data_IF_143261806367
#
_entry.id   IF_143261806367
#
_cell.length_a   1.000
_cell.length_b   1.000
_cell.length_c   1.000
_cell.angle_alpha   90.00
_cell.angle_beta   90.00
_cell.angle_gamma   90.00
#
_symmetry.space_group_name_H-M   'P 1'
#
loop_
_entity.id
_entity.type
_entity.pdbx_description
1 polymer ?
#
# COMPACT_ATOMS: atom_id res chain seq x y z
N UNK A 1 8.64 -8.63 -21.07
CA UNK A 1 8.72 -7.13 -20.81
C UNK A 1 9.53 -7.53 -19.70
N UNK A 2 10.17 -6.35 -19.55
CA UNK A 2 10.22 -5.66 -18.34
C UNK A 2 9.22 -5.24 -17.58
N UNK A 3 9.35 -5.86 -16.33
CA UNK A 3 8.03 -4.58 -15.67
C UNK A 3 9.00 -3.69 -14.96
N UNK A 4 9.14 -2.72 -15.70
CA UNK A 4 9.92 -1.47 -14.83
C UNK A 4 8.90 -1.36 -13.72
N UNK A 5 9.30 -1.56 -12.22
CA UNK A 5 8.74 -0.98 -11.27
C UNK A 5 8.43 0.40 -10.86
N UNK A 6 7.01 0.19 -10.59
CA UNK A 6 6.70 1.74 -10.68
C UNK A 6 6.94 2.57 -9.25
N UNK A 7 7.51 4.20 -9.36
CA UNK A 7 7.87 4.78 -8.27
C UNK A 7 6.87 5.20 -7.54
N UNK A 8 5.83 5.05 -7.93
CA UNK A 8 4.44 5.41 -6.96
C UNK A 8 3.35 4.50 -6.87
N UNK A 9 2.54 4.29 -6.15
CA UNK A 9 1.28 3.47 -5.97
C UNK A 9 0.20 4.71 -5.47
N UNK A 10 -1.31 4.04 -6.08
CA UNK A 10 -1.94 4.38 -5.26
C UNK A 10 -2.70 3.46 -4.62
N UNK A 11 -2.86 3.44 -3.17
CA UNK A 11 -3.54 2.43 -2.29
C UNK A 11 -4.84 2.80 -2.04
N UNK A 12 -6.10 2.27 -2.41
CA UNK A 12 -7.46 2.23 -2.36
C UNK A 12 -8.19 1.37 -1.08
N UNK A 13 -8.85 1.51 -0.18
CA UNK A 13 -9.13 1.13 1.12
C UNK A 13 -10.63 1.34 1.24
N UNK A 14 -10.86 0.42 0.86
CA UNK A 14 -12.60 -0.02 0.76
C UNK A 14 -13.16 -0.45 2.40
N UNK A 15 -14.16 0.07 2.81
CA UNK A 15 -14.60 -0.17 4.47
C UNK A 15 -16.05 -0.09 4.10
N UNK A 16 -16.97 -1.20 4.41
CA UNK A 16 -18.23 -0.87 5.02
C UNK A 16 -18.55 -0.58 6.11
N UNK A 17 -19.12 1.14 6.21
CA UNK A 17 -19.43 1.48 7.22
C UNK A 17 -21.37 0.50 7.72
N UNK A 18 -21.33 0.84 8.94
CA UNK A 18 -22.57 0.27 9.44
C UNK A 18 -23.15 1.11 9.37
N UNK A 19 -24.50 0.81 8.38
CA UNK A 19 -25.45 1.54 8.02
C UNK A 19 -26.14 2.01 6.26
N UNK A 20 -25.41 1.85 5.87
CA UNK A 20 -25.91 1.98 4.14
C UNK A 20 -24.75 1.85 3.25
N UNK A 21 -23.37 2.30 3.15
CA UNK A 21 -22.40 2.77 2.60
C UNK A 21 -21.53 1.97 2.59
N UNK A 22 -20.74 2.10 1.34
CA UNK A 22 -19.11 1.68 1.08
C UNK A 22 -18.48 2.80 0.65
N UNK A 23 -17.22 3.51 1.90
CA UNK A 23 -16.38 4.30 2.14
C UNK A 23 -15.51 4.01 1.52
N UNK A 24 -14.65 4.31 0.57
CA UNK A 24 -13.41 4.47 0.12
C UNK A 24 -12.25 5.59 0.24
N UNK A 25 -11.44 5.34 0.69
CA UNK A 25 -10.04 5.92 0.71
C UNK A 25 -9.24 5.69 0.26
N UNK A 26 -8.35 6.80 -0.17
CA UNK A 26 -7.08 6.61 -0.89
C UNK A 26 -5.91 7.31 -0.44
N UNK A 27 -4.74 6.63 -0.45
CA UNK A 27 -3.38 6.72 -0.10
C UNK A 27 -2.19 6.69 -0.82
N UNK A 28 -1.78 7.70 -1.74
CA UNK A 28 -0.66 7.72 -2.57
C UNK A 28 0.56 7.57 -1.49
N UNK A 29 1.62 6.46 -2.15
CA UNK A 29 2.79 5.97 -1.49
C UNK A 29 4.23 5.96 -2.37
N UNK A 30 5.00 6.29 -2.32
CA UNK A 30 6.79 6.92 -2.94
C UNK A 30 7.12 5.06 -2.66
N UNK A 31 8.35 4.67 -3.55
CA UNK A 31 9.38 4.02 -3.38
C UNK A 31 10.27 4.88 -2.39
N UNK A 32 10.42 3.43 -1.86
CA UNK A 32 11.91 4.05 -0.57
C UNK A 32 12.87 3.25 -1.29
N UNK A 33 14.60 3.14 -0.28
CA UNK A 33 15.26 2.44 -0.87
C UNK A 33 15.40 1.30 -0.11
N UNK A 34 14.42 0.54 0.71
CA UNK A 34 14.30 -0.45 1.34
C UNK A 34 13.31 -1.35 0.71
N UNK A 35 13.95 -2.81 1.13
CA UNK A 35 13.29 -4.01 0.81
C UNK A 35 12.47 -4.21 2.06
N UNK A 36 11.25 -5.08 1.83
CA UNK A 36 10.47 -6.18 2.80
C UNK A 36 10.62 -7.01 2.79
N UNK A 37 10.11 -7.52 3.68
CA UNK A 37 10.46 -9.18 4.48
C UNK A 37 10.39 -10.38 3.01
N UNK A 38 9.53 -9.81 2.04
CA UNK A 38 9.38 -10.77 1.07
C UNK A 38 10.25 -10.50 0.17
N UNK A 39 11.73 -9.39 -0.15
CA UNK A 39 11.83 -8.57 -1.45
C UNK A 39 11.99 -8.04 -2.03
N UNK A 40 10.55 -7.24 -2.16
CA UNK A 40 9.93 -6.06 -2.53
C UNK A 40 10.25 -5.22 -2.50
N UNK A 41 10.23 -3.87 -3.00
CA UNK A 41 10.32 -2.74 -2.58
C UNK A 41 9.25 -2.44 -1.45
N UNK A 42 9.57 -1.39 -0.29
CA UNK A 42 9.25 -0.67 0.37
C UNK A 42 8.23 0.67 -0.22
N UNK A 43 7.25 0.89 0.26
CA UNK A 43 6.72 2.28 -0.31
C UNK A 43 6.49 3.32 0.92
N UNK A 44 6.11 4.14 0.90
CA UNK A 44 6.17 5.33 2.07
C UNK A 44 5.04 6.28 1.65
N UNK A 45 3.81 7.20 2.72
CA UNK A 45 3.08 7.88 2.43
C UNK A 45 4.02 9.17 2.75
N UNK A 46 3.63 10.34 2.47
CA UNK A 46 4.45 11.53 3.21
C UNK A 46 4.73 12.08 4.45
N UNK A 47 3.40 11.25 5.08
CA UNK A 47 3.62 11.44 6.40
C UNK A 47 4.57 9.79 7.06
N UNK A 48 4.84 8.45 6.84
CA UNK A 48 5.58 7.96 7.03
C UNK A 48 4.75 7.09 7.70
N UNK A 49 3.44 7.19 8.54
CA UNK A 49 2.44 6.61 8.82
C UNK A 49 2.17 5.32 8.12
N UNK A 50 2.24 4.96 7.06
CA UNK A 50 1.58 4.12 6.00
C UNK A 50 2.97 3.19 5.49
N UNK A 51 3.30 1.98 5.95
CA UNK A 51 4.28 1.40 4.56
C UNK A 51 4.05 0.19 4.34
N UNK A 52 4.42 -0.25 3.19
CA UNK A 52 3.69 -0.90 2.35
C UNK A 52 5.02 -1.82 1.48
N UNK A 53 4.95 -3.22 1.56
CA UNK A 53 6.10 -3.80 0.63
C UNK A 53 4.90 -3.96 -0.64
N UNK A 54 5.30 -4.13 -1.68
CA UNK A 54 4.14 -4.42 -2.42
C UNK A 54 5.16 -4.80 -4.17
N UNK A 55 4.67 -6.40 -4.40
CA UNK A 55 5.24 -7.28 -5.26
C UNK A 55 5.08 -6.33 -6.64
N UNK A 56 5.75 -7.25 -7.82
CA UNK A 56 5.37 -6.62 -9.15
C UNK A 56 4.28 -7.29 -9.63
N UNK A 57 3.58 -8.31 -8.99
CA UNK A 57 2.06 -8.54 -9.44
C UNK A 57 1.16 -7.90 -8.11
N UNK A 58 1.46 -6.61 -8.16
CA UNK A 58 0.90 -5.80 -7.54
C UNK A 58 -0.16 -6.50 -5.85
N UNK A 59 0.53 -7.07 -5.16
CA UNK A 59 0.18 -7.68 -3.84
C UNK A 59 0.19 -7.23 -2.72
N UNK A 60 -0.03 -6.27 -2.29
CA UNK A 60 0.51 -5.38 -0.95
C UNK A 60 0.31 -6.86 0.69
N UNK A 61 1.68 -6.08 0.98
CA UNK A 61 1.59 -6.23 2.27
C UNK A 61 2.27 -4.82 3.49
N UNK A 62 1.22 -4.82 4.35
CA UNK A 62 1.28 -3.91 5.17
C UNK A 62 2.41 -3.93 6.17
N UNK A 63 3.17 -3.08 6.10
CA UNK A 63 4.09 -3.13 7.50
C UNK A 63 3.96 -2.13 8.43
N UNK A 64 3.48 -2.87 9.46
CA UNK A 64 2.64 -2.22 10.41
C UNK A 64 4.25 -1.43 11.34
N UNK A 65 3.78 0.23 11.32
CA UNK A 65 4.89 0.83 12.75
C UNK A 65 4.79 0.40 14.07
N UNK A 66 3.33 0.56 14.21
CA UNK A 66 3.21 -0.72 15.79
C UNK A 66 2.29 -1.40 16.20
N UNK A 67 2.33 -2.12 17.45
CA UNK A 67 1.50 -3.31 17.70
C UNK A 67 -0.23 -2.47 17.58
N UNK A 68 -1.17 -3.64 17.39
CA UNK A 68 -2.36 -3.60 17.32
C UNK A 68 -3.02 -2.99 15.95
N UNK A 69 -2.31 -2.97 14.81
CA UNK A 69 -2.76 -2.33 13.47
C UNK A 69 -3.67 -3.87 12.70
N UNK A 70 -5.19 -3.98 12.57
CA UNK A 70 -5.30 -5.06 11.64
C UNK A 70 -5.32 -4.44 10.62
N UNK A 71 -4.59 -4.59 9.48
CA UNK A 71 -4.54 -3.33 8.53
C UNK A 71 -5.34 -4.34 7.32
N UNK A 72 -6.51 -3.17 6.80
CA UNK A 72 -7.52 -4.07 6.08
C UNK A 72 -6.43 -3.78 4.78
N UNK A 73 -6.18 -4.78 4.02
CA UNK A 73 -5.45 -5.10 2.66
C UNK A 73 -6.14 -4.12 1.57
N UNK A 74 -5.13 -3.28 1.18
CA UNK A 74 -5.89 -2.11 0.22
C UNK A 74 -5.18 -2.50 -1.09
N UNK A 75 -6.34 -2.70 -1.99
CA UNK A 75 -5.72 -2.67 -3.46
C UNK A 75 -4.72 -1.58 -4.01
N UNK A 76 -3.98 -1.99 -4.87
CA UNK A 76 -2.79 -1.46 -5.59
C UNK A 76 -2.39 -1.22 -6.64
N UNK A 77 -2.88 0.42 -7.68
CA UNK A 77 -2.54 0.61 -8.54
C UNK A 77 -1.15 1.35 -8.93
N UNK A 78 0.04 1.21 -9.91
CA UNK A 78 0.66 2.08 -10.27
C UNK A 78 0.24 3.42 -10.71
N UNK A 79 1.27 4.31 -10.16
CA UNK A 79 0.83 5.33 -10.70
C UNK A 79 1.77 5.86 -11.65
N UNK A 80 1.33 6.86 -12.91
CA UNK A 80 2.40 7.60 -14.21
C UNK A 80 3.71 8.54 -13.42
#
# INVERSE_FOLDING_TARGET
MQTQTPDRYRLTFTHRRSGTGVVTDEVVVERTDTLGPGDNPVYCDSTGILRAEISPAGEVRMLASGGYQSPLFPSAEPLP
#
